data_IF_265131063651
#
_entry.id   IF_265131063651
#
_cell.length_a   1.000
_cell.length_b   1.000
_cell.length_c   1.000
_cell.angle_alpha   90.00
_cell.angle_beta   90.00
_cell.angle_gamma   90.00
#
_symmetry.space_group_name_H-M   'P 1'
#
loop_
_entity.id
_entity.type
_entity.pdbx_description
1 polymer ?
#
# COMPACT_ATOMS: atom_id res chain seq x y z
N UNK A 1 15.57 -9.89 14.44
CA UNK A 1 14.39 -9.47 13.07
C UNK A 1 13.71 -10.09 12.89
N UNK A 2 12.09 -10.10 12.48
CA UNK A 2 10.77 -10.49 12.17
C UNK A 2 10.25 -12.12 12.11
N UNK A 3 11.16 -12.95 12.00
CA UNK A 3 11.78 -14.49 12.51
C UNK A 3 11.97 -14.39 13.52
N UNK A 4 12.38 -13.59 14.72
CA UNK A 4 12.29 -13.50 16.30
C UNK A 4 11.08 -13.06 16.33
N UNK A 5 10.56 -12.40 16.09
CA UNK A 5 8.39 -12.30 15.77
C UNK A 5 7.83 -13.08 15.52
N UNK A 6 8.37 -14.53 15.29
CA UNK A 6 7.45 -15.63 14.83
C UNK A 6 6.75 -15.88 13.43
N UNK A 7 7.27 -14.27 12.31
CA UNK A 7 6.86 -14.65 11.48
C UNK A 7 7.20 -15.49 10.32
N UNK A 8 6.83 -15.93 9.21
CA UNK A 8 7.23 -16.34 8.89
C UNK A 8 7.61 -16.21 7.23
N UNK A 9 8.41 -16.13 6.58
CA UNK A 9 9.34 -15.60 5.67
C UNK A 9 8.97 -16.08 4.50
N UNK A 10 8.18 -15.74 3.61
CA UNK A 10 7.68 -16.49 2.09
C UNK A 10 9.07 -16.60 1.24
N UNK A 11 8.98 -15.34 0.47
CA UNK A 11 10.32 -14.94 -0.31
C UNK A 11 10.16 -13.42 -0.59
N UNK A 12 11.13 -13.31 -0.90
CA UNK A 12 11.47 -11.70 -1.55
C UNK A 12 11.02 -11.28 -3.11
N UNK A 13 10.29 -10.60 -3.53
CA UNK A 13 9.26 -10.05 -4.19
C UNK A 13 9.94 -8.90 -5.00
N UNK A 14 10.86 -8.91 -6.00
CA UNK A 14 11.25 -7.78 -6.83
C UNK A 14 10.52 -7.07 -7.83
N UNK A 15 9.86 -6.08 -6.91
CA UNK A 15 9.32 -5.26 -7.72
C UNK A 15 10.29 -4.34 -8.86
N UNK A 16 10.47 -4.94 -10.14
CA UNK A 16 11.19 -4.03 -11.50
C UNK A 16 9.93 -2.68 -12.04
N UNK A 17 10.42 -1.55 -11.91
CA UNK A 17 9.89 -0.48 -12.02
C UNK A 17 10.59 0.06 -13.84
N UNK A 18 9.64 0.83 -14.62
CA UNK A 18 9.71 1.36 -16.00
C UNK A 18 10.84 1.97 -15.93
N UNK A 19 11.43 2.53 -14.80
CA UNK A 19 12.05 3.89 -14.76
C UNK A 19 12.78 4.07 -13.50
N UNK A 20 14.07 3.99 -13.50
CA UNK A 20 15.07 4.33 -12.18
C UNK A 20 14.37 6.27 -12.18
N UNK A 21 14.82 6.47 -10.50
CA UNK A 21 15.03 7.90 -10.10
C UNK A 21 16.24 8.12 -10.37
N UNK A 22 17.02 9.43 -10.83
CA UNK A 22 18.30 9.78 -10.59
C UNK A 22 17.97 10.27 -9.61
N UNK A 23 19.76 9.90 -8.56
CA UNK A 23 19.72 10.18 -7.40
C UNK A 23 21.76 10.44 -7.54
N UNK A 24 21.60 10.77 -6.09
CA UNK A 24 23.22 10.62 -6.07
C UNK A 24 24.15 9.61 -6.19
N UNK A 25 23.37 8.01 -6.17
CA UNK A 25 23.92 6.64 -5.69
C UNK A 25 25.03 6.24 -7.11
N UNK A 26 25.60 5.52 -6.88
CA UNK A 26 26.66 4.97 -7.82
C UNK A 26 25.78 4.45 -8.92
N UNK A 27 24.70 3.71 -7.85
CA UNK A 27 23.76 2.88 -8.88
C UNK A 27 22.37 3.41 -9.19
N UNK A 28 21.65 3.71 -9.75
CA UNK A 28 20.34 3.91 -9.92
C UNK A 28 19.54 2.97 -9.82
N UNK A 29 18.08 2.61 -8.74
CA UNK A 29 17.55 1.63 -8.52
C UNK A 29 16.69 1.56 -9.41
N UNK A 30 16.24 0.97 -10.24
CA UNK A 30 15.12 0.49 -11.25
C UNK A 30 13.95 -0.17 -10.55
N UNK A 31 14.20 -1.27 -9.12
CA UNK A 31 13.35 -2.08 -8.06
C UNK A 31 13.49 -1.33 -6.97
N UNK A 32 12.62 -2.07 -6.47
CA UNK A 32 12.37 -2.08 -4.45
C UNK A 32 11.73 -3.57 -3.99
N UNK A 33 12.61 -3.89 -3.15
CA UNK A 33 12.22 -5.30 -2.31
C UNK A 33 11.02 -5.56 -1.92
N UNK A 34 10.14 -6.07 -1.63
CA UNK A 34 8.74 -6.79 -1.45
C UNK A 34 8.66 -7.86 -0.39
N UNK A 35 8.00 -7.95 0.90
CA UNK A 35 8.09 -9.56 1.77
C UNK A 35 6.62 -9.54 1.45
N UNK A 36 6.23 -10.57 0.42
CA UNK A 36 5.38 -11.44 0.64
C UNK A 36 5.24 -12.57 -0.72
N UNK A 37 4.16 -13.93 -0.61
CA UNK A 37 4.32 -14.24 -1.14
C UNK A 37 3.14 -15.45 -1.79
N UNK A 38 3.30 -16.10 -2.44
CA UNK A 38 2.45 -16.99 -3.13
C UNK A 38 2.85 -18.37 -4.47
N UNK A 39 1.80 -19.25 -4.34
CA UNK A 39 2.55 -20.55 -4.92
C UNK A 39 2.87 -20.53 -6.54
N UNK A 40 2.39 -19.33 -6.95
CA UNK A 40 2.00 -19.82 -8.31
C UNK A 40 2.57 -18.82 -9.13
N UNK A 41 3.19 -17.74 -8.78
CA UNK A 41 3.34 -16.33 -9.50
C UNK A 41 5.21 -16.47 -9.23
N UNK A 42 5.41 -15.24 -10.62
CA UNK A 42 7.16 -15.00 -10.30
C UNK A 42 7.63 -14.67 -9.18
N UNK A 43 8.96 -14.16 -8.66
CA UNK A 43 9.06 -13.30 -7.66
C UNK A 43 9.65 -11.79 -8.90
N UNK A 44 9.43 -11.63 -9.71
CA UNK A 44 10.06 -10.23 -10.40
C UNK A 44 8.54 -9.64 -11.09
N UNK A 45 8.28 -8.84 -10.75
CA UNK A 45 6.65 -7.98 -10.90
C UNK A 45 6.93 -6.78 -11.68
N UNK A 46 6.70 -6.97 -12.89
CA UNK A 46 7.09 -5.38 -13.79
C UNK A 46 5.64 -4.66 -13.85
N UNK A 47 5.91 -3.49 -12.75
CA UNK A 47 4.75 -2.70 -12.57
C UNK A 47 5.45 -1.32 -12.79
N UNK A 48 4.79 -0.37 -13.64
CA UNK A 48 5.15 0.84 -14.38
C UNK A 48 5.05 1.65 -12.92
N UNK A 49 5.37 2.81 -12.60
CA UNK A 49 5.45 3.54 -11.74
C UNK A 49 4.25 4.60 -11.77
N UNK A 50 3.60 4.99 -11.01
CA UNK A 50 2.52 6.52 -11.32
C UNK A 50 3.14 7.54 -12.27
N UNK A 51 2.47 7.66 -13.04
CA UNK A 51 3.28 8.64 -14.59
C UNK A 51 3.17 9.97 -13.48
N UNK A 52 1.95 10.57 -12.64
CA UNK A 52 1.79 11.59 -11.55
C UNK A 52 1.58 11.34 -10.45
N UNK A 53 2.17 11.57 -9.44
CA UNK A 53 2.74 11.54 -8.05
C UNK A 53 2.16 13.21 -7.20
N UNK A 54 0.68 14.00 -8.04
CA UNK A 54 0.28 15.26 -7.47
C UNK A 54 0.15 15.07 -5.96
N UNK A 55 -0.78 13.96 -5.30
CA UNK A 55 -0.86 13.90 -4.17
C UNK A 55 -0.04 13.08 -3.06
N UNK A 56 0.84 13.09 -3.36
CA UNK A 56 2.13 12.23 -2.80
C UNK A 56 3.58 12.05 -3.20
N UNK A 57 4.94 12.50 -2.59
CA UNK A 57 5.84 12.12 -3.09
C UNK A 57 6.53 10.33 -3.68
N UNK A 58 5.92 9.69 -3.15
CA UNK A 58 6.13 8.52 -2.27
C UNK A 58 4.70 7.55 -3.16
N UNK A 59 3.78 7.94 -3.86
CA UNK A 59 2.43 7.14 -4.14
C UNK A 59 3.35 5.67 -4.71
N UNK A 60 2.57 4.53 -4.22
CA UNK A 60 2.65 3.38 -4.73
C UNK A 60 1.96 2.89 -5.95
N UNK A 61 1.98 2.45 -7.00
CA UNK A 61 0.94 1.83 -7.90
C UNK A 61 0.01 0.99 -7.16
N UNK A 62 -1.25 1.41 -7.45
CA UNK A 62 -2.87 0.85 -7.09
C UNK A 62 -2.51 -0.63 -7.50
N UNK A 63 -2.41 -1.39 -8.69
CA UNK A 63 -2.20 -2.60 -9.28
C UNK A 63 -0.93 -3.17 -8.19
N UNK A 64 0.00 -2.82 -8.19
CA UNK A 64 1.01 -3.47 -7.19
C UNK A 64 0.18 -3.46 -5.64
N UNK A 65 -0.54 -2.61 -5.17
CA UNK A 65 -0.86 -2.97 -3.34
C UNK A 65 -2.17 -3.63 -4.11
N UNK A 66 -2.93 -4.11 -4.88
CA UNK A 66 -3.95 -4.83 -4.99
C UNK A 66 -3.71 -6.02 -5.57
N UNK A 67 -2.43 -6.66 -6.12
CA UNK A 67 -1.45 -7.88 -6.39
C UNK A 67 -1.02 -8.55 -5.01
N UNK A 68 -0.43 -7.60 -3.98
CA UNK A 68 -0.16 -7.62 -2.86
C UNK A 68 -1.31 -8.55 -1.98
N UNK A 69 -2.08 -7.49 -1.94
CA UNK A 69 -3.26 -7.75 -1.04
C UNK A 69 -4.30 -9.36 -1.35
N UNK A 70 -4.26 -9.68 -2.72
CA UNK A 70 -4.69 -11.02 -3.29
C UNK A 70 -3.72 -11.92 -3.13
N UNK A 71 -2.47 -12.15 -3.55
CA UNK A 71 -1.68 -12.81 -2.93
C UNK A 71 -1.64 -13.08 -1.32
N UNK A 72 -2.25 -12.45 -0.39
CA UNK A 72 -1.94 -12.23 0.93
C UNK A 72 -3.00 -12.56 1.73
N UNK A 73 -4.18 -12.71 1.44
CA UNK A 73 -5.38 -12.55 2.16
C UNK A 73 -6.40 -13.17 1.12
N UNK A 74 -8.00 -12.92 1.74
CA UNK A 74 -9.02 -13.33 1.00
C UNK A 74 -9.72 -12.43 1.05
N UNK A 75 -11.14 -12.18 0.53
CA UNK A 75 -12.50 -10.79 0.54
C UNK A 75 -12.89 -11.42 1.88
N UNK A 76 -13.39 -9.72 2.47
CA UNK A 76 -13.75 -10.19 3.48
C UNK A 76 -12.62 -10.03 4.95
N UNK A 77 -11.30 -10.20 4.27
CA UNK A 77 -10.03 -9.99 5.27
C UNK A 77 -9.59 -8.83 6.13
N UNK A 78 -9.06 -8.49 6.88
CA UNK A 78 -8.65 -7.08 7.39
C UNK A 78 -7.13 -6.98 7.00
N UNK A 79 -6.88 -5.59 5.98
CA UNK A 79 -5.16 -5.46 6.06
C UNK A 79 -5.68 -4.42 6.73
N UNK A 80 -3.98 -4.24 7.51
CA UNK A 80 -3.57 -3.07 8.20
C UNK A 80 -2.17 -2.02 7.99
N UNK A 81 -2.29 -1.04 7.43
CA UNK A 81 -1.42 -0.15 6.83
C UNK A 81 -1.06 0.90 7.81
N UNK A 82 -0.39 0.65 8.55
CA UNK A 82 0.47 2.01 9.68
C UNK A 82 1.22 3.13 9.08
N UNK A 83 1.55 3.21 7.78
CA UNK A 83 1.67 4.11 7.26
C UNK A 83 1.09 4.75 5.84
N UNK A 84 -0.04 4.96 6.24
CA UNK A 84 -1.10 4.47 4.85
C UNK A 84 -0.62 5.89 3.93
N UNK A 85 -0.37 6.31 4.28
CA UNK A 85 0.27 8.19 3.54
C UNK A 85 -0.79 8.65 2.51
N UNK A 86 -0.58 8.52 0.88
CA UNK A 86 -1.86 9.23 0.19
C UNK A 86 -3.31 8.10 0.41
N UNK A 87 -2.82 7.10 1.13
CA UNK A 87 -4.44 6.29 0.61
C UNK A 87 -4.53 5.14 0.12
N UNK A 88 -3.72 4.81 -0.94
CA UNK A 88 -3.52 3.70 -1.92
C UNK A 88 -3.87 2.28 -1.34
N UNK A 89 -3.33 2.28 -0.35
CA UNK A 89 -3.69 0.85 0.32
C UNK A 89 -5.39 0.75 0.82
N UNK A 90 -5.92 1.76 0.90
CA UNK A 90 -7.57 1.85 1.78
C UNK A 90 -8.07 1.54 0.11
N UNK A 91 -7.94 2.21 -0.96
CA UNK A 91 -8.50 2.01 -2.17
C UNK A 91 -8.33 0.56 -2.79
N UNK A 92 -7.19 0.31 -2.41
CA UNK A 92 -6.95 -1.18 -3.22
C UNK A 92 -7.47 -2.13 -2.11
N UNK A 93 -7.53 -2.18 -0.71
CA UNK A 93 -8.46 -2.90 -0.44
C UNK A 93 -9.88 -2.56 -0.55
N UNK A 94 -10.55 -1.86 -0.69
CA UNK A 94 -11.95 -1.77 -1.10
C UNK A 94 -11.91 -2.48 -2.63
N UNK A 95 -11.41 -2.01 -3.54
CA UNK A 95 -10.96 -2.70 -5.03
C UNK A 95 -11.48 -4.33 -4.47
N UNK A 96 -10.59 -4.51 -3.24
CA UNK A 96 -9.87 -5.99 -3.42
C UNK A 96 -11.35 -6.56 -2.50
N UNK A 97 -12.49 -6.09 -1.88
CA UNK A 97 -13.15 -6.26 -0.70
C UNK A 97 -12.66 -7.14 0.25
N UNK A 98 -11.60 -6.42 0.92
CA UNK A 98 -10.87 -6.11 2.04
C UNK A 98 -11.33 -5.05 2.94
N UNK A 99 -11.49 -5.05 4.54
CA UNK A 99 -11.47 -4.19 5.49
C UNK A 99 -10.18 -3.47 5.45
N UNK A 100 -9.77 -2.40 5.60
CA UNK A 100 -8.82 -1.84 5.41
C UNK A 100 -8.53 -0.80 7.35
N UNK A 101 -7.95 -0.95 7.96
CA UNK A 101 -7.65 0.14 8.90
C UNK A 101 -6.34 0.85 8.36
N UNK A 102 -6.29 1.72 8.38
CA UNK A 102 -4.99 2.78 8.10
C UNK A 102 -4.84 3.56 9.27
N UNK A 103 -3.50 3.88 9.45
CA UNK A 103 -2.70 4.63 10.07
C UNK A 103 -1.94 5.85 9.37
N UNK A 104 -1.86 7.42 9.62
CA UNK A 104 -1.01 8.24 9.13
C UNK A 104 -0.42 9.31 10.66
N UNK A 105 0.69 9.44 10.43
CA UNK A 105 1.32 10.56 11.73
C UNK A 105 0.57 11.70 11.07
N UNK A 106 0.91 12.36 9.66
CA UNK A 106 0.68 13.58 9.47
C UNK A 106 -0.78 13.73 8.72
N UNK A 107 -1.32 15.18 9.90
CA UNK A 107 -2.66 15.15 9.16
C UNK A 107 -3.06 15.66 7.90
N UNK A 108 -2.02 16.15 7.52
CA UNK A 108 -2.06 16.28 5.93
C UNK A 108 -2.20 15.44 4.92
N UNK A 109 -1.46 14.37 5.40
CA UNK A 109 -1.64 12.93 4.06
C UNK A 109 -2.84 12.60 4.93
N UNK A 110 -3.33 12.27 5.89
CA UNK A 110 -4.50 12.18 6.45
C UNK A 110 -5.70 12.77 5.55
N UNK A 111 -6.01 14.16 5.32
CA UNK A 111 -6.75 14.35 4.45
C UNK A 111 -6.46 14.65 3.16
N UNK A 112 -5.49 13.60 2.55
CA UNK A 112 -5.48 13.58 0.90
C UNK A 112 -5.86 12.16 0.90
N UNK A 113 -5.18 11.14 1.88
CA UNK A 113 -6.14 9.80 1.89
C UNK A 113 -7.45 9.94 2.26
N UNK A 114 -8.13 10.48 2.96
CA UNK A 114 -9.61 10.18 3.23
C UNK A 114 -10.13 10.87 1.66
N UNK A 115 -9.57 12.42 1.36
CA UNK A 115 -10.28 13.29 0.07
C UNK A 115 -9.99 11.81 -1.57
N UNK A 116 -8.92 11.43 -1.60
CA UNK A 116 -8.79 10.03 -2.20
C UNK A 116 -9.92 9.12 -2.15
N UNK A 117 -10.38 8.53 -1.19
CA UNK A 117 -11.01 7.71 -0.76
C UNK A 117 -12.39 8.01 -1.03
N UNK A 118 -12.89 8.91 -0.43
CA UNK A 118 -14.54 9.63 -0.80
C UNK A 118 -14.75 9.85 -2.58
N UNK A 119 -13.73 10.09 -3.42
CA UNK A 119 -13.21 10.49 -4.76
C UNK A 119 -13.71 9.18 -5.25
N UNK A 120 -12.95 8.06 -4.48
CA UNK A 120 -13.31 6.67 -5.23
C UNK A 120 -14.37 6.21 -5.18
N UNK A 121 -14.81 5.98 -3.69
CA UNK A 121 -16.02 5.48 -3.17
C UNK A 121 -17.30 5.87 -3.57
N UNK A 122 -17.29 7.44 -3.83
CA UNK A 122 -18.52 8.59 -4.14
C UNK A 122 -19.69 8.14 -2.85
N UNK A 123 -18.53 8.14 -1.74
CA UNK A 123 -18.87 8.13 -0.46
C UNK A 123 -18.09 9.15 0.85
N UNK A 124 -19.13 9.70 1.42
CA UNK A 124 -18.22 10.72 2.44
C UNK A 124 -17.81 9.86 3.65
N UNK A 125 -16.51 10.03 4.10
CA UNK A 125 -16.04 9.35 5.33
C UNK A 125 -16.63 10.06 6.42
N UNK A 126 -17.24 8.81 7.76
CA UNK A 126 -17.79 9.43 8.31
C UNK A 126 -16.58 9.77 9.83
N UNK A 127 -16.84 10.67 10.08
CA UNK A 127 -15.88 10.75 11.54
C UNK A 127 -16.28 9.94 12.95
N UNK A 128 -15.55 9.00 13.18
CA UNK A 128 -16.36 8.74 14.54
C UNK A 128 -15.44 9.24 15.48
N UNK A 129 -16.55 9.72 16.66
CA UNK A 129 -15.90 10.72 17.87
C UNK A 129 -16.07 9.05 19.17
N UNK A 130 -14.94 8.80 19.40
CA UNK A 130 -14.97 7.60 20.74
C UNK A 130 -15.46 8.88 21.62
N UNK A 131 -16.42 7.80 22.39
CA UNK A 131 -17.30 8.17 23.51
C UNK A 131 -16.43 8.78 24.31
N UNK A 132 -16.54 10.00 25.39
CA UNK A 132 -15.51 10.49 26.29
C UNK A 132 -15.52 9.39 27.49
N UNK A 133 -14.26 8.97 27.34
CA UNK A 133 -13.40 7.91 28.41
C UNK A 133 -14.59 8.05 29.63
N UNK A 134 -15.11 6.93 30.24
CA UNK A 134 -16.04 6.97 31.43
C UNK A 134 -14.65 6.82 32.87
#
# INVERSE_FOLDING_TARGET
MLAEAGAHWSDTIIWKKDRFTLGRADYQRAYEPIWCGDRDQGDVWEIARPSESEAHPTQKPLALVERAINNSSRPGDVVLDLFVGSGTTLIAAERTARICFGMEIDPHYCSVAIARLEAFAGAVATRIIPPAEA
#
